data_IF_347930744388
#
_entry.id   IF_347930744388
#
_cell.length_a   1.000
_cell.length_b   1.000
_cell.length_c   1.000
_cell.angle_alpha   90.00
_cell.angle_beta   90.00
_cell.angle_gamma   90.00
#
_symmetry.space_group_name_H-M   'P 1'
#
loop_
_entity.id
_entity.type
_entity.pdbx_description
1 polymer ?
#
# COMPACT_ATOMS: atom_id res chain seq x y z
N UNK A 1 -9.32 -9.69 2.87
CA UNK A 1 -8.24 -10.57 2.33
C UNK A 1 -8.97 -11.28 1.01
N UNK A 2 -9.82 -12.32 0.83
CA UNK A 2 -10.30 -12.94 -0.30
C UNK A 2 -11.06 -12.07 -0.88
N UNK A 3 -11.73 -11.01 -1.28
CA UNK A 3 -12.15 -9.23 -1.61
C UNK A 3 -11.65 -8.97 -2.25
N UNK A 4 -9.76 -9.37 -2.21
CA UNK A 4 -8.85 -8.47 -3.56
C UNK A 4 -8.24 -8.82 -4.40
N UNK A 5 -8.34 -10.37 -3.49
CA UNK A 5 -7.82 -11.75 -4.97
C UNK A 5 -9.30 -11.86 -5.78
N UNK A 6 -10.27 -11.79 -4.99
CA UNK A 6 -11.48 -11.69 -5.94
C UNK A 6 -11.74 -10.33 -7.13
N UNK A 7 -11.00 -9.52 -6.18
CA UNK A 7 -10.80 -7.87 -7.07
C UNK A 7 -10.17 -8.07 -8.29
N UNK A 8 -8.53 -8.82 -8.75
CA UNK A 8 -8.41 -9.28 -8.77
C UNK A 8 -8.36 -10.06 -10.15
N UNK A 9 -9.43 -11.37 -9.94
CA UNK A 9 -10.07 -12.33 -10.37
C UNK A 9 -11.08 -11.55 -11.07
N UNK A 10 -11.62 -10.69 -10.81
CA UNK A 10 -12.92 -10.24 -11.29
C UNK A 10 -12.53 -9.14 -12.21
N UNK A 11 -11.70 -8.27 -12.38
CA UNK A 11 -10.53 -7.86 -13.49
C UNK A 11 -10.03 -8.47 -14.74
N UNK A 12 -10.31 -10.22 -14.98
CA UNK A 12 -10.09 -10.62 -15.95
C UNK A 12 -11.42 -11.43 -16.33
N UNK A 13 -12.31 -11.38 -15.51
CA UNK A 13 -13.66 -12.65 -15.94
C UNK A 13 -14.67 -11.50 -16.29
N UNK A 14 -14.76 -10.88 -16.98
CA UNK A 14 -16.56 -10.17 -17.88
C UNK A 14 -17.11 -9.60 -17.27
N UNK A 15 -17.24 -7.89 -17.19
CA UNK A 15 -18.70 -7.57 -17.56
C UNK A 15 -18.10 -6.14 -16.95
N UNK A 16 -17.43 -5.01 -17.23
CA UNK A 16 -17.37 -3.56 -18.27
C UNK A 16 -17.88 -2.03 -17.12
N UNK A 17 -18.92 -2.53 -16.45
CA UNK A 17 -19.45 -1.38 -15.76
C UNK A 17 -19.65 -0.76 -13.99
N UNK A 18 -19.49 -1.88 -13.38
CA UNK A 18 -19.30 -1.74 -12.12
C UNK A 18 -17.98 -1.81 -11.50
N UNK A 19 -16.91 -2.45 -12.18
CA UNK A 19 -15.43 -2.36 -12.09
C UNK A 19 -14.76 -0.93 -12.06
N UNK A 20 -15.75 -0.07 -12.77
CA UNK A 20 -14.91 1.60 -13.32
C UNK A 20 -15.30 2.10 -11.56
N UNK A 21 -16.37 2.11 -11.40
CA UNK A 21 -16.55 3.05 -10.37
C UNK A 21 -15.97 2.58 -8.85
N UNK A 22 -15.44 1.31 -8.75
CA UNK A 22 -14.78 0.75 -7.77
C UNK A 22 -13.88 1.03 -8.13
N UNK A 23 -13.11 1.20 -9.16
CA UNK A 23 -11.95 1.43 -9.81
C UNK A 23 -11.37 2.83 -9.24
N UNK A 24 -12.26 3.69 -9.92
CA UNK A 24 -12.31 5.27 -9.55
C UNK A 24 -12.24 5.24 -7.83
N UNK A 25 -13.30 5.14 -7.09
CA UNK A 25 -12.95 5.13 -5.84
C UNK A 25 -12.02 4.52 -5.18
N UNK A 26 -11.25 3.33 -5.55
CA UNK A 26 -9.86 3.21 -5.12
C UNK A 26 -9.08 3.93 -4.90
N UNK A 27 -8.41 4.77 -6.93
CA UNK A 27 -8.08 5.93 -7.13
C UNK A 27 -7.78 6.72 -6.02
N UNK A 28 -9.43 7.57 -5.95
CA UNK A 28 -9.84 9.05 -5.09
C UNK A 28 -9.23 8.60 -3.33
N UNK A 29 -9.22 7.41 -3.03
CA UNK A 29 -8.97 6.76 -1.91
C UNK A 29 -7.26 7.10 -1.60
N UNK A 30 -6.86 6.40 -2.66
CA UNK A 30 -5.29 6.56 -2.37
C UNK A 30 -4.99 7.64 -3.14
N UNK A 31 -5.61 8.25 -3.61
CA UNK A 31 -4.73 10.12 -3.95
C UNK A 31 -4.64 11.04 -2.34
N UNK A 32 -6.32 10.59 -2.37
CA UNK A 32 -6.32 11.45 -0.67
C UNK A 32 -5.21 10.53 0.50
N UNK A 33 -4.76 9.82 0.62
CA UNK A 33 -3.80 9.35 1.45
C UNK A 33 -2.47 9.63 0.95
N UNK A 34 -2.14 9.51 -0.44
CA UNK A 34 -1.53 9.99 -0.76
C UNK A 34 -0.69 11.72 -0.68
N UNK A 35 -1.36 12.62 -0.63
CA UNK A 35 -1.92 13.69 -0.41
C UNK A 35 -1.22 14.02 1.19
N UNK A 36 -2.00 13.27 1.68
CA UNK A 36 -2.04 13.83 3.61
C UNK A 36 -0.75 12.95 3.88
N UNK A 37 -0.15 11.97 3.29
CA UNK A 37 0.98 11.00 3.11
C UNK A 37 2.41 11.90 2.95
N UNK A 38 2.33 12.68 1.86
CA UNK A 38 2.80 13.28 1.28
C UNK A 38 2.87 14.91 1.93
N UNK A 39 1.97 15.29 2.28
CA UNK A 39 1.92 16.72 3.33
C UNK A 39 2.87 16.80 4.53
N UNK A 40 2.82 15.28 5.19
CA UNK A 40 3.06 15.21 6.55
C UNK A 40 4.71 14.76 6.66
N UNK A 41 5.10 14.21 5.19
CA UNK A 41 6.56 13.13 4.75
C UNK A 41 6.82 13.62 3.07
N UNK A 42 7.43 14.66 3.11
CA UNK A 42 7.70 15.16 1.91
C UNK A 42 8.60 14.68 1.41
N UNK A 43 9.38 14.54 2.14
CA UNK A 43 11.26 13.79 1.23
C UNK A 43 10.77 11.70 1.56
N UNK A 44 9.84 11.56 0.81
CA UNK A 44 10.05 10.59 0.44
C UNK A 44 9.60 10.42 -0.41
N UNK A 45 10.21 9.05 -1.09
CA UNK A 45 10.22 8.94 -2.47
C UNK A 45 9.35 8.09 -2.93
N UNK A 46 9.27 7.81 -4.31
CA UNK A 46 8.17 7.14 -4.78
C UNK A 46 8.09 5.70 -4.58
N UNK A 47 8.98 4.72 -4.48
CA UNK A 47 9.04 3.56 -3.88
C UNK A 47 8.58 2.95 -2.64
N UNK A 48 8.80 4.32 -1.83
CA UNK A 48 8.33 4.64 -0.06
C UNK A 48 6.83 4.79 -0.39
N UNK A 49 6.24 5.84 -1.06
CA UNK A 49 4.62 6.05 -1.42
C UNK A 49 3.86 4.59 -1.88
N UNK A 50 4.53 4.05 -2.67
CA UNK A 50 4.49 2.63 -3.48
C UNK A 50 4.44 1.86 -1.85
N UNK A 51 5.18 1.24 -1.46
CA UNK A 51 5.22 0.53 -0.58
C UNK A 51 4.24 0.93 0.67
N UNK A 52 4.18 1.98 0.85
CA UNK A 52 3.08 2.76 2.05
C UNK A 52 1.65 2.41 1.99
N UNK A 53 1.59 2.22 0.19
CA UNK A 53 0.01 2.09 -0.44
C UNK A 53 -0.45 0.91 -0.05
N UNK A 54 0.56 -0.26 -0.42
CA UNK A 54 0.49 -1.98 -0.02
C UNK A 54 0.40 -1.70 1.35
N UNK A 55 0.80 -1.32 2.31
CA UNK A 55 0.58 -0.91 3.51
C UNK A 55 -0.41 -1.18 4.10
N UNK A 56 -0.99 0.30 3.76
CA UNK A 56 -2.06 0.67 3.96
C UNK A 56 -3.38 0.03 4.09
N UNK A 57 -3.64 -1.09 2.80
CA UNK A 57 -4.46 -1.97 2.77
C UNK A 57 -4.24 -3.30 3.87
N UNK A 58 -2.99 -3.19 4.51
CA UNK A 58 -3.19 -4.49 5.06
C UNK A 58 -1.86 -5.54 4.19
N UNK A 59 -2.00 -5.39 3.35
CA UNK A 59 -0.90 -6.37 2.91
C UNK A 59 0.57 -6.64 4.04
N UNK A 60 0.55 -8.27 3.91
CA UNK A 60 1.20 -8.90 3.93
C UNK A 60 2.93 -8.94 3.51
N UNK A 61 4.26 -8.84 4.36
CA UNK A 61 5.50 -9.16 3.50
C UNK A 61 5.65 -9.47 1.93
N UNK A 62 5.03 -11.21 2.73
CA UNK A 62 4.89 -12.16 1.94
C UNK A 62 3.84 -11.94 0.56
N UNK A 63 2.67 -11.51 0.72
CA UNK A 63 1.76 -10.99 -0.42
C UNK A 63 2.95 -9.86 -0.90
N UNK A 64 3.08 -9.09 -0.73
CA UNK A 64 3.96 -7.76 -1.47
C UNK A 64 4.95 -8.87 -1.86
N UNK A 65 5.08 -9.88 -1.46
CA UNK A 65 6.58 -10.52 -2.04
C UNK A 65 6.59 -11.12 -3.44
N UNK A 66 4.92 -12.01 -3.20
CA UNK A 66 4.08 -12.61 -4.11
C UNK A 66 3.88 -11.55 -5.45
N UNK A 67 3.71 -10.54 -5.00
CA UNK A 67 2.78 -9.49 -5.85
C UNK A 67 4.33 -8.97 -7.44
N UNK A 68 5.25 -8.62 -6.00
CA UNK A 68 6.19 -7.47 -7.03
C UNK A 68 7.38 -8.59 -7.14
N UNK A 69 7.30 -9.90 -7.35
CA UNK A 69 8.54 -10.47 -7.45
C UNK A 69 9.46 -10.66 -6.46
N UNK A 70 9.52 -9.23 -5.24
CA UNK A 70 10.86 -9.53 -4.74
C UNK A 70 10.61 -9.91 -3.68
N UNK A 71 12.40 -10.17 -2.89
CA UNK A 71 12.30 -11.09 -1.84
C UNK A 71 11.65 -10.56 -0.80
N UNK A 72 11.27 -11.79 0.30
CA UNK A 72 10.67 -10.93 1.51
C UNK A 72 12.34 -9.97 2.44
N UNK A 73 12.68 -10.66 2.42
CA UNK A 73 14.09 -9.66 3.07
C UNK A 73 14.40 -8.50 2.49
N UNK A 74 14.37 -8.61 0.89
CA UNK A 74 14.22 -6.98 0.07
C UNK A 74 12.95 -6.07 1.06
N UNK A 75 12.13 -7.00 0.70
CA UNK A 75 10.53 -6.27 1.56
C UNK A 75 10.57 -5.59 3.09
N UNK A 76 11.64 -6.68 3.78
CA UNK A 76 12.12 -6.16 5.47
C UNK A 76 12.60 -5.09 4.89
N UNK A 77 13.72 -5.14 4.20
CA UNK A 77 14.99 -3.94 4.19
C UNK A 77 13.97 -2.08 4.58
N UNK A 78 12.86 -2.37 3.05
CA UNK A 78 11.76 -1.32 2.69
C UNK A 78 11.15 -0.83 3.61
N UNK A 79 10.84 -1.50 4.44
CA UNK A 79 9.70 -1.47 5.68
C UNK A 79 10.79 -0.87 6.59
N UNK A 80 12.10 -1.33 6.88
CA UNK A 80 12.91 -0.38 8.08
C UNK A 80 13.53 0.86 7.09
N UNK A 81 13.20 1.14 6.11
CA UNK A 81 14.17 2.16 5.46
C UNK A 81 12.66 3.51 5.33
N UNK A 82 11.39 3.07 5.54
CA UNK A 82 10.11 3.72 5.41
C UNK A 82 10.26 4.11 6.57
N UNK A 83 9.98 3.06 7.62
CA UNK A 83 10.03 3.31 9.01
C UNK A 83 10.96 4.90 9.39
N UNK A 84 12.53 4.53 9.09
CA UNK A 84 13.29 5.97 9.52
C UNK A 84 12.87 7.35 8.44
N UNK A 85 12.04 6.88 7.58
CA UNK A 85 11.55 8.27 6.99
C UNK A 85 10.50 8.59 7.37
N UNK A 86 9.54 7.86 8.19
CA UNK A 86 8.14 8.51 8.86
C UNK A 86 8.87 8.86 10.09
N UNK A 87 9.93 8.46 10.61
CA UNK A 87 10.29 8.93 11.95
C UNK A 87 9.75 8.08 13.10
N UNK A 88 9.81 6.89 12.88
CA UNK A 88 8.63 5.96 13.90
C UNK A 88 9.94 5.53 14.71
N UNK A 89 9.89 5.27 16.12
CA UNK A 89 10.47 4.59 17.04
C UNK A 89 10.39 2.55 17.04
N UNK A 90 11.49 1.81 17.25
CA UNK A 90 11.11 0.45 17.18
C UNK A 90 9.67 -0.39 17.85
N UNK A 91 8.55 0.46 18.44
CA UNK A 91 7.48 0.45 19.13
C UNK A 91 6.63 0.35 18.34
N UNK A 92 6.48 1.65 17.27
CA UNK A 92 5.30 2.20 16.87
C UNK A 92 4.72 0.95 15.43
N UNK A 93 3.24 0.72 15.40
CA UNK A 93 3.31 -0.07 14.57
C UNK A 93 2.86 0.78 13.27
N UNK A 94 4.20 0.39 12.45
CA UNK A 94 4.11 0.95 10.87
C UNK A 94 2.79 0.94 10.40
N UNK A 95 2.54 -0.26 10.38
CA UNK A 95 0.69 -0.40 9.37
C UNK A 95 -0.33 0.33 10.10
N UNK A 96 -0.24 0.39 11.72
CA UNK A 96 -1.21 1.36 12.04
C UNK A 96 -0.94 2.50 11.88
N UNK A 97 0.34 3.23 12.36
CA UNK A 97 0.84 4.67 11.64
C UNK A 97 -0.12 4.75 10.39
N UNK A 98 0.15 4.37 9.42
CA UNK A 98 0.03 4.42 7.81
C UNK A 98 -1.70 4.71 7.89
N UNK A 99 -2.36 3.46 8.50
CA UNK A 99 -3.87 3.85 8.24
C UNK A 99 -4.62 4.85 9.34
N UNK A 100 -3.49 5.10 9.82
CA UNK A 100 -4.11 7.15 10.62
C UNK A 100 -3.54 7.92 10.10
N UNK A 101 -3.06 7.96 8.49
CA UNK A 101 -3.24 9.22 7.85
C UNK A 101 -4.42 9.32 7.15
#
# INVERSE_FOLDING_TARGET
HLKKINLFIAQYQSSDVDNSSVLMSVEEHNQKFLERLTKKHPDLTDGQKDLSLQLCINLSTKEISLLTGRSPKTINMNRYRLRKSLNLSSNDSLSEYLQSI
#
